data_IF_067783158240
#
_entry.id   IF_067783158240
#
_cell.length_a   1.000
_cell.length_b   1.000
_cell.length_c   1.000
_cell.angle_alpha   90.00
_cell.angle_beta   90.00
_cell.angle_gamma   90.00
#
_symmetry.space_group_name_H-M   'P 1'
#
loop_
_entity.id
_entity.type
_entity.pdbx_description
1 polymer ?
#
# COMPACT_ATOMS: atom_id res chain seq x y z
N UNK A 1 35.66 -5.71 -31.88
CA UNK A 1 35.56 -6.38 -30.49
C UNK A 1 34.28 -5.45 -30.30
N UNK A 2 32.99 -5.70 -30.39
CA UNK A 2 31.48 -5.01 -30.04
C UNK A 2 31.70 -5.56 -28.68
N UNK A 3 31.27 -4.26 -27.83
CA UNK A 3 31.36 -4.13 -26.47
C UNK A 3 29.36 -4.23 -26.40
N UNK A 4 28.73 -5.50 -26.35
CA UNK A 4 27.48 -5.85 -25.96
C UNK A 4 27.27 -5.11 -24.72
N UNK A 5 26.14 -3.87 -24.52
CA UNK A 5 25.90 -3.23 -23.50
C UNK A 5 24.48 -3.83 -22.70
N UNK A 6 24.65 -4.28 -21.65
CA UNK A 6 23.86 -4.98 -20.76
C UNK A 6 22.90 -4.01 -20.21
N UNK A 7 21.38 -4.03 -20.95
CA UNK A 7 20.44 -3.46 -20.23
C UNK A 7 20.67 -3.89 -18.82
N UNK A 8 20.49 -3.30 -18.13
CA UNK A 8 20.20 -3.04 -16.73
C UNK A 8 18.35 -3.84 -16.39
N UNK A 9 17.71 -4.26 -16.13
CA UNK A 9 16.75 -4.63 -15.62
C UNK A 9 16.14 -3.37 -15.08
N UNK A 10 14.96 -2.56 -15.21
CA UNK A 10 14.73 -1.73 -14.68
C UNK A 10 13.93 -2.18 -13.23
N UNK A 11 13.70 -1.43 -12.27
CA UNK A 11 13.17 -1.52 -11.51
C UNK A 11 12.02 -1.74 -11.49
N UNK A 12 10.96 -2.97 -11.12
CA UNK A 12 9.37 -3.27 -11.19
C UNK A 12 9.27 -2.67 -10.03
N UNK A 13 8.27 -1.44 -9.93
CA UNK A 13 7.46 -0.65 -8.88
C UNK A 13 6.91 -1.46 -8.39
N UNK A 14 7.17 -1.32 -7.31
CA UNK A 14 5.98 -2.15 -5.57
C UNK A 14 4.58 -1.47 -6.06
N UNK A 15 3.83 -2.43 -6.05
CA UNK A 15 2.13 -1.90 -6.05
C UNK A 15 1.41 -2.66 -5.43
N UNK A 16 0.26 -2.32 -5.01
CA UNK A 16 -0.87 -2.99 -4.56
C UNK A 16 -1.71 -3.49 -5.28
N UNK A 17 -1.71 -4.53 -5.93
CA UNK A 17 -2.94 -5.25 -6.94
C UNK A 17 -3.98 -6.08 -6.20
N UNK A 18 -5.17 -5.30 -6.79
CA UNK A 18 -6.43 -6.12 -6.31
C UNK A 18 -7.32 -6.68 -7.47
N UNK A 19 -7.88 -8.25 -7.76
CA UNK A 19 -7.96 -9.11 -8.80
C UNK A 19 -9.42 -9.42 -8.46
N UNK A 20 -10.12 -9.86 -9.68
CA UNK A 20 -11.63 -10.22 -9.60
C UNK A 20 -12.42 -9.14 -8.93
N UNK A 21 -12.43 -7.65 -9.05
CA UNK A 21 -13.73 -7.26 -8.69
C UNK A 21 -14.50 -7.52 -9.34
N UNK A 22 -15.91 -7.69 -9.24
CA UNK A 22 -17.40 -7.94 -9.81
C UNK A 22 -17.54 -7.00 -9.96
N UNK A 23 -17.71 -6.17 -9.08
CA UNK A 23 -18.87 -5.10 -9.12
C UNK A 23 -18.11 -3.57 -8.54
N UNK A 24 -18.54 -2.30 -8.49
CA UNK A 24 -18.22 -1.11 -8.06
C UNK A 24 -19.80 -0.55 -7.90
N UNK A 25 -19.79 0.00 -6.94
CA UNK A 25 -21.06 0.43 -6.56
C UNK A 25 -20.48 2.14 -5.99
N UNK A 26 -21.31 3.55 -6.13
CA UNK A 26 -20.84 4.82 -5.37
C UNK A 26 -20.92 4.39 -3.79
N UNK A 27 -19.93 4.99 -3.36
CA UNK A 27 -20.06 5.23 -2.22
C UNK A 27 -21.29 5.98 -1.13
N UNK A 28 -21.91 4.91 -0.66
CA UNK A 28 -23.12 5.65 0.07
C UNK A 28 -23.45 6.84 0.55
N UNK A 29 -24.44 7.90 0.81
CA UNK A 29 -24.21 9.16 1.74
C UNK A 29 -24.11 8.73 3.03
N UNK A 30 -24.94 8.11 3.66
CA UNK A 30 -24.59 7.63 4.79
C UNK A 30 -23.04 7.00 5.24
N UNK A 31 -21.76 7.12 4.62
CA UNK A 31 -20.57 6.72 4.37
C UNK A 31 -19.94 8.20 5.25
N UNK A 32 -19.60 8.15 6.46
CA UNK A 32 -19.08 9.67 7.68
C UNK A 32 -17.77 9.96 6.90
N UNK A 33 -16.81 9.57 5.90
CA UNK A 33 -15.66 9.92 5.58
C UNK A 33 -15.81 10.31 3.91
N UNK A 34 -16.86 10.31 3.36
CA UNK A 34 -16.41 10.25 1.81
C UNK A 34 -16.40 11.60 1.54
N UNK A 35 -16.34 12.60 2.22
CA UNK A 35 -15.99 14.03 1.59
C UNK A 35 -14.81 14.01 1.30
N UNK A 36 -14.41 13.71 2.40
CA UNK A 36 -12.65 13.46 2.90
C UNK A 36 -11.94 12.11 1.71
N UNK A 37 -12.56 11.15 1.74
CA UNK A 37 -11.90 9.98 0.57
C UNK A 37 -11.94 10.64 -0.94
N UNK A 38 -13.31 11.55 -1.30
CA UNK A 38 -13.25 11.91 -2.68
C UNK A 38 -11.84 12.99 -2.42
N UNK A 39 -11.88 13.72 -1.48
CA UNK A 39 -11.03 15.30 -1.63
C UNK A 39 -9.46 14.92 -1.77
N UNK A 40 -9.04 14.04 -0.63
CA UNK A 40 -7.61 13.48 -0.79
C UNK A 40 -7.44 12.35 -1.55
N UNK A 41 -8.01 11.59 -1.90
CA UNK A 41 -8.04 10.47 -2.53
C UNK A 41 -8.52 10.03 -3.88
N UNK A 42 -9.72 10.81 -4.18
CA UNK A 42 -10.50 10.90 -5.32
C UNK A 42 -11.16 9.60 -5.19
N UNK A 43 -11.46 9.06 -4.37
CA UNK A 43 -11.99 7.59 -4.24
C UNK A 43 -13.73 8.25 -4.06
N UNK A 44 -14.51 7.04 -4.75
CA UNK A 44 -15.84 8.35 -4.92
C UNK A 44 -16.81 6.17 -5.12
N UNK A 45 -16.13 5.46 -5.31
CA UNK A 45 -16.91 3.95 -5.14
C UNK A 45 -16.37 2.95 -4.39
N UNK A 46 -16.93 1.74 -4.03
CA UNK A 46 -16.70 0.98 -3.08
C UNK A 46 -17.16 -0.30 -4.10
N UNK A 47 -16.31 -1.82 -3.28
CA UNK A 47 -16.87 -3.42 -3.17
C UNK A 47 -16.18 -3.59 -2.62
N UNK A 48 -17.09 -4.89 -2.00
CA UNK A 48 -16.59 -6.21 -1.04
C UNK A 48 -16.50 -6.97 -1.91
N UNK A 49 -16.92 -7.48 -3.28
CA UNK A 49 -16.64 -8.20 -4.27
C UNK A 49 -15.18 -8.50 -5.02
N UNK A 50 -14.03 -8.91 -4.29
CA UNK A 50 -12.99 -9.09 -4.50
C UNK A 50 -12.20 -10.65 -4.15
N UNK A 51 -11.07 -11.30 -5.23
CA UNK A 51 -10.53 -12.39 -4.43
C UNK A 51 -9.62 -12.31 -4.17
N UNK A 52 -8.63 -11.58 -4.28
CA UNK A 52 -7.39 -11.20 -3.72
C UNK A 52 -6.96 -9.81 -3.54
N UNK A 53 -6.23 -9.71 -2.64
CA UNK A 53 -5.18 -8.34 -2.37
C UNK A 53 -3.69 -8.88 -2.44
N UNK A 54 -2.50 -8.41 -3.33
CA UNK A 54 -1.18 -8.77 -3.37
C UNK A 54 -0.49 -7.47 -3.38
N UNK A 55 1.00 -7.70 -3.24
CA UNK A 55 2.03 -6.70 -3.47
C UNK A 55 2.86 -7.44 -4.74
N UNK A 56 3.20 -6.36 -5.23
CA UNK A 56 3.91 -7.06 -6.80
C UNK A 56 5.28 -6.74 -6.53
N UNK A 57 5.49 -6.57 -5.92
CA UNK A 57 7.13 -6.61 -5.79
C UNK A 57 7.76 -6.07 -4.52
N UNK A 58 8.94 -6.10 -3.48
CA UNK A 58 9.04 -6.52 -2.16
C UNK A 58 8.87 -4.60 -2.01
N UNK A 59 8.35 -4.98 -0.67
CA UNK A 59 8.14 -3.15 -0.15
C UNK A 59 7.45 -3.32 0.83
N UNK A 60 7.82 -2.09 2.02
CA UNK A 60 6.71 -1.45 2.77
C UNK A 60 5.77 -1.50 2.60
N UNK A 61 4.98 -1.44 3.32
CA UNK A 61 3.46 -0.81 3.79
C UNK A 61 2.72 -0.45 5.38
N UNK A 62 3.00 0.95 5.11
CA UNK A 62 2.27 1.56 6.49
C UNK A 62 1.02 1.71 5.98
N UNK A 63 0.42 1.51 7.31
CA UNK A 63 -0.80 1.68 7.95
C UNK A 63 -1.31 2.43 8.65
N UNK A 64 -2.58 3.19 8.10
CA UNK A 64 -2.91 4.46 8.69
C UNK A 64 -4.26 4.10 9.14
N UNK A 65 -4.82 4.69 10.48
CA UNK A 65 -6.31 4.35 10.53
C UNK A 65 -7.08 6.12 10.50
N UNK A 66 -7.41 6.19 9.17
CA UNK A 66 -8.14 7.12 8.70
C UNK A 66 -9.18 7.93 9.34
N UNK A 67 -10.22 7.15 9.94
CA UNK A 67 -11.12 7.09 10.92
C UNK A 67 -12.05 5.74 11.39
N UNK A 68 -12.80 5.94 12.43
CA UNK A 68 -14.09 5.17 12.67
C UNK A 68 -15.21 5.40 13.31
N UNK A 69 -16.53 5.11 12.82
CA UNK A 69 -18.08 5.80 13.36
C UNK A 69 -18.74 4.64 13.77
N UNK A 70 -18.03 3.82 14.51
CA UNK A 70 -18.31 2.31 15.18
C UNK A 70 -19.43 2.58 16.76
N UNK A 71 -19.94 1.73 17.01
CA UNK A 71 -20.52 1.73 18.40
C UNK A 71 -20.13 0.62 19.30
N UNK A 72 -18.99 0.33 18.82
CA UNK A 72 -18.34 -1.58 19.17
C UNK A 72 -16.70 -1.01 18.97
N UNK A 73 -15.85 -1.69 19.61
CA UNK A 73 -14.13 -1.72 19.84
C UNK A 73 -14.01 -2.43 18.34
N UNK A 74 -13.55 -1.69 17.11
CA UNK A 74 -13.04 -2.36 16.08
C UNK A 74 -11.50 -2.46 16.16
N UNK A 75 -11.23 -3.76 16.12
CA UNK A 75 -9.82 -4.46 15.64
C UNK A 75 -8.59 -4.61 14.25
N UNK A 76 -7.96 -3.94 13.59
CA UNK A 76 -7.73 -4.01 12.43
C UNK A 76 -6.13 -5.06 12.71
N UNK A 77 -5.92 -5.66 12.33
CA UNK A 77 -4.84 -7.00 12.30
C UNK A 77 -4.34 -7.24 10.96
N UNK A 78 -3.08 -7.07 10.82
CA UNK A 78 -2.04 -7.34 9.61
C UNK A 78 -0.87 -8.29 9.88
N UNK A 79 -0.82 -9.45 9.95
CA UNK A 79 0.48 -10.35 10.44
C UNK A 79 0.53 -10.29 12.07
N UNK A 80 1.27 -9.75 12.53
CA UNK A 80 2.01 -9.16 13.89
C UNK A 80 1.60 -8.00 14.63
N UNK A 81 0.90 -6.88 13.50
CA UNK A 81 0.21 -5.58 13.79
C UNK A 81 -1.20 -5.95 14.66
N UNK A 82 -1.39 -5.35 15.51
CA UNK A 82 -2.82 -5.41 15.87
C UNK A 82 -3.34 -3.91 16.48
N UNK A 83 -4.26 -3.41 15.99
CA UNK A 83 -4.55 -2.05 16.05
C UNK A 83 -6.22 -1.61 17.02
N UNK A 84 -6.74 -1.94 17.65
CA UNK A 84 -7.79 -1.47 18.19
C UNK A 84 -8.19 0.03 18.12
N UNK A 85 -9.13 0.74 17.24
CA UNK A 85 -9.75 2.22 17.20
C UNK A 85 -10.02 2.76 18.39
N UNK A 86 -10.31 3.98 18.69
CA UNK A 86 -10.92 4.62 20.14
C UNK A 86 -11.62 5.84 18.99
N UNK A 87 -12.80 5.52 18.41
CA UNK A 87 -13.94 6.89 18.12
C UNK A 87 -12.76 8.15 17.25
N UNK A 88 -12.39 7.72 16.38
CA UNK A 88 -11.03 8.53 15.46
C UNK A 88 -12.05 8.87 14.56
N UNK A 89 -12.11 10.65 14.87
CA UNK A 89 -12.36 11.44 13.61
C UNK A 89 -11.50 11.69 12.48
N UNK A 90 -11.75 11.82 11.17
CA UNK A 90 -10.61 12.05 9.78
C UNK A 90 -9.51 12.40 10.07
N UNK A 91 -8.25 11.46 10.00
CA UNK A 91 -7.17 12.07 9.69
C UNK A 91 -6.25 11.22 9.09
N UNK A 92 -5.71 11.43 7.99
CA UNK A 92 -4.75 10.77 7.19
C UNK A 92 -2.93 10.74 7.29
N UNK A 93 -3.10 11.19 8.51
CA UNK A 93 -1.59 11.37 9.09
C UNK A 93 -0.95 10.18 10.89
N UNK A 94 -2.49 9.65 10.74
CA UNK A 94 -2.17 8.71 12.24
C UNK A 94 -1.96 7.36 11.46
N UNK A 95 -0.22 7.39 11.02
CA UNK A 95 0.37 5.69 11.41
C UNK A 95 0.39 5.27 12.38
N UNK A 96 -0.12 3.95 12.02
CA UNK A 96 -0.88 2.66 13.07
C UNK A 96 0.38 1.70 12.94
N UNK A 97 0.76 1.11 11.81
CA UNK A 97 2.15 0.07 12.09
C UNK A 97 2.50 0.21 10.75
N UNK A 98 3.39 -0.61 10.31
CA UNK A 98 3.96 -1.30 9.06
C UNK A 98 3.88 -2.64 9.27
N UNK A 99 4.15 -2.88 7.70
CA UNK A 99 4.44 -4.33 7.33
C UNK A 99 5.49 -4.28 5.99
N UNK A 100 6.82 -5.18 6.31
CA UNK A 100 7.91 -5.68 5.52
C UNK A 100 6.98 -6.87 4.75
N UNK A 101 6.96 -6.54 3.40
CA UNK A 101 6.93 -7.36 2.24
C UNK A 101 8.44 -7.45 1.51
N UNK A 102 8.84 -9.32 1.78
CA UNK A 102 10.84 -9.19 1.14
C UNK A 102 10.21 -10.12 -0.52
N UNK A 103 9.33 -9.98 -0.33
CA UNK A 103 9.05 -10.89 -1.96
C UNK A 103 7.46 -10.33 -2.07
N UNK A 104 7.08 -10.19 -3.76
CA UNK A 104 5.88 -10.09 -4.11
C UNK A 104 4.80 -11.46 -3.07
N UNK A 105 3.64 -11.13 -2.74
CA UNK A 105 3.05 -12.13 -1.88
C UNK A 105 1.48 -11.21 -1.91
N UNK A 106 0.76 -11.93 -1.12
CA UNK A 106 -0.45 -11.96 -1.16
C UNK A 106 -1.12 -10.67 0.49
N UNK A 107 -2.10 -10.26 0.48
CA UNK A 107 -2.09 -10.03 1.96
C UNK A 107 -2.64 -10.54 3.06
N UNK A 108 -1.77 -12.14 3.22
CA UNK A 108 -2.15 -12.17 4.11
C UNK A 108 -2.24 -12.06 5.57
N UNK A 109 -3.23 -12.59 6.16
CA UNK A 109 -3.47 -12.45 7.72
C UNK A 109 -4.02 -10.65 7.93
N UNK A 110 -4.40 -9.86 6.65
CA UNK A 110 -5.62 -8.69 7.23
C UNK A 110 -6.91 -9.20 7.36
N UNK A 111 -6.95 -8.82 8.97
CA UNK A 111 -8.42 -9.37 9.55
C UNK A 111 -9.41 -8.17 10.12
N UNK A 112 -10.11 -7.32 10.06
CA UNK A 112 -10.99 -6.80 10.87
C UNK A 112 -11.67 -7.81 12.11
N UNK A 113 -11.68 -7.14 13.23
CA UNK A 113 -12.50 -7.39 14.60
C UNK A 113 -13.44 -6.67 15.01
N UNK A 114 -14.37 -7.23 15.78
CA UNK A 114 -15.26 -6.26 16.65
C UNK A 114 -15.52 -7.23 17.87
N UNK A 115 -15.92 -6.15 18.91
CA UNK A 115 -16.11 -6.96 20.62
C UNK A 115 -17.46 -6.82 20.50
N UNK A 116 -17.94 -7.77 19.18
CA UNK A 116 -19.83 -7.88 19.16
C UNK A 116 -20.02 -8.13 17.78
N UNK A 117 -19.37 -7.30 16.52
CA UNK A 117 -19.85 -7.44 15.34
C UNK A 117 -18.93 -9.08 14.42
N UNK A 118 -19.17 -8.90 13.30
CA UNK A 118 -18.59 -9.90 12.62
C UNK A 118 -17.03 -10.08 12.24
N UNK A 119 -16.42 -10.60 12.38
CA UNK A 119 -15.03 -10.76 11.64
C UNK A 119 -14.96 -10.50 10.31
N UNK A 120 -13.79 -9.61 9.45
CA UNK A 120 -14.07 -9.61 7.90
C UNK A 120 -12.70 -9.36 7.53
N UNK A 121 -12.78 -10.39 6.70
CA UNK A 121 -11.20 -10.30 5.18
C UNK A 121 -12.16 -9.98 4.10
N UNK A 122 -10.72 -9.98 3.45
CA UNK A 122 -10.77 -9.56 1.80
C UNK A 122 -11.74 -10.51 1.03
N UNK A 123 -12.63 -10.40 0.55
CA UNK A 123 -14.08 -10.62 -0.50
C UNK A 123 -14.81 -11.12 0.65
N UNK A 124 -15.13 -10.76 1.72
CA UNK A 124 -16.35 -10.91 2.83
C UNK A 124 -17.19 -9.50 3.13
N UNK A 125 -18.48 -9.69 3.11
CA UNK A 125 -19.49 -8.70 2.90
C UNK A 125 -19.36 -7.42 3.78
N UNK A 126 -18.83 -7.78 4.73
CA UNK A 126 -18.00 -6.62 5.83
C UNK A 126 -16.93 -6.08 5.52
N UNK A 127 -16.20 -6.32 4.41
CA UNK A 127 -14.83 -5.84 4.51
C UNK A 127 -15.21 -5.40 2.78
N UNK A 128 -14.70 -3.78 2.78
CA UNK A 128 -15.10 -3.02 1.67
C UNK A 128 -13.50 -2.17 0.75
N UNK A 129 -13.47 -2.43 -0.08
CA UNK A 129 -12.40 -1.74 -0.78
C UNK A 129 -12.55 -0.02 -1.48
N UNK A 130 -12.20 1.10 -1.34
CA UNK A 130 -12.26 2.24 -2.05
C UNK A 130 -11.74 2.68 -3.51
N UNK A 131 -12.51 2.82 -4.50
CA UNK A 131 -11.84 2.94 -5.72
C UNK A 131 -12.25 4.16 -6.22
N UNK A 132 -10.94 4.77 -7.40
CA UNK A 132 -10.90 5.65 -7.62
C UNK A 132 -11.98 6.18 -8.56
N UNK A 133 -12.59 7.15 -9.32
CA UNK A 133 -13.44 7.79 -10.53
C UNK A 133 -12.76 7.24 -11.16
N UNK A 134 -14.18 6.71 -12.42
CA UNK A 134 -13.60 5.89 -13.83
C UNK A 134 -12.81 5.07 -13.29
N UNK A 135 -12.81 4.12 -12.28
CA UNK A 135 -12.37 2.52 -12.15
C UNK A 135 -13.31 2.02 -13.09
N UNK A 136 -12.89 1.37 -14.35
CA UNK A 136 -13.84 0.05 -14.76
C UNK A 136 -12.76 -1.09 -15.07
N UNK A 137 -13.53 -2.25 -14.77
CA UNK A 137 -12.71 -3.70 -14.95
C UNK A 137 -12.43 -4.28 -13.41
N UNK A 138 -11.83 -5.22 -13.79
CA UNK A 138 -11.99 -6.65 -12.93
C UNK A 138 -10.61 -6.38 -11.73
N UNK A 139 -10.11 -5.44 -12.31
CA UNK A 139 -8.34 -5.40 -11.41
C UNK A 139 -8.20 -4.06 -11.66
N UNK A 140 -7.40 -3.48 -10.05
CA UNK A 140 -6.89 -2.35 -9.68
C UNK A 140 -5.96 -2.47 -8.91
N UNK A 141 -4.55 -1.46 -9.63
CA UNK A 141 -3.49 -1.57 -9.79
C UNK A 141 -2.58 -0.22 -8.43
N UNK A 142 -2.54 -0.03 -8.22
CA UNK A 142 -2.21 0.87 -6.95
C UNK A 142 -1.39 1.06 -6.23
N UNK A 143 -0.39 2.40 -5.69
CA UNK A 143 0.26 2.45 -4.37
C UNK A 143 -0.42 3.21 -3.54
N UNK A 144 -1.39 3.34 -3.18
CA UNK A 144 -2.56 3.74 -1.93
C UNK A 144 -3.70 2.94 -1.94
N UNK A 145 -4.45 1.83 -1.19
CA UNK A 145 -5.47 1.70 -1.10
C UNK A 145 -6.25 1.47 0.49
N UNK A 146 -7.10 1.83 0.07
CA UNK A 146 -7.96 2.43 1.17
C UNK A 146 -9.04 1.10 1.26
N UNK A 147 -9.40 0.53 2.75
CA UNK A 147 -10.50 0.03 2.64
C UNK A 147 -10.89 0.19 4.11
N UNK A 148 -12.48 -0.74 4.11
CA UNK A 148 -13.15 -0.40 5.56
C UNK A 148 -13.57 -1.54 5.70
N UNK A 149 -14.42 -1.26 7.13
CA UNK A 149 -14.89 -2.69 7.82
C UNK A 149 -16.25 -2.12 8.40
N UNK A 150 -17.04 -3.05 8.69
CA UNK A 150 -18.64 -2.87 8.87
C UNK A 150 -18.72 -4.35 9.94
N UNK A 151 -19.34 -3.27 11.07
CA UNK A 151 -19.33 -4.38 12.65
C UNK A 151 -20.61 -4.95 12.48
N UNK A 152 -21.36 -4.30 11.90
CA UNK A 152 -23.38 -4.33 11.57
C UNK A 152 -23.26 -5.84 10.80
N UNK A 153 -22.17 -5.79 9.50
CA UNK A 153 -22.61 -6.38 8.57
C UNK A 153 -23.44 -6.15 7.73
N UNK A 154 -23.96 -6.97 6.83
CA UNK A 154 -24.74 -6.07 5.59
C UNK A 154 -25.89 -4.95 5.86
N UNK A 155 -26.17 -4.82 7.08
CA UNK A 155 -27.42 -3.62 7.09
C UNK A 155 -26.79 -2.70 7.42
N UNK A 156 -25.22 -2.21 7.53
CA UNK A 156 -24.75 -1.11 7.35
C UNK A 156 -24.14 -0.39 6.33
N UNK A 157 -23.45 -1.96 5.71
CA UNK A 157 -22.95 -1.74 4.08
C UNK A 157 -22.33 -0.21 3.68
N UNK A 158 -21.87 0.45 4.50
CA UNK A 158 -21.14 1.97 4.66
C UNK A 158 -19.78 1.54 4.98
N UNK A 159 -19.65 0.67 5.56
CA UNK A 159 -17.81 0.51 5.76
C UNK A 159 -17.07 1.68 6.58
N UNK A 160 -17.56 2.69 7.19
CA UNK A 160 -16.89 3.21 7.94
C UNK A 160 -16.75 3.45 9.39
N UNK A 161 -17.40 2.31 9.95
CA UNK A 161 -17.07 1.50 11.04
C UNK A 161 -15.20 1.83 11.21
N UNK A 162 -14.99 1.02 10.89
CA UNK A 162 -13.36 1.47 10.72
C UNK A 162 -12.64 1.19 9.47
N UNK A 163 -11.95 2.66 8.86
CA UNK A 163 -11.38 3.02 7.52
C UNK A 163 -9.97 2.69 7.41
N UNK A 164 -9.35 2.14 7.22
CA UNK A 164 -7.42 2.03 7.04
C UNK A 164 -7.20 2.63 5.57
N UNK A 165 -6.07 3.16 5.95
CA UNK A 165 -5.44 3.28 4.40
C UNK A 165 -4.09 2.41 4.65
N UNK A 166 -3.22 1.70 3.44
CA UNK A 166 -2.98 1.09 3.10
C UNK A 166 -1.55 1.57 2.32
N UNK A 167 -0.62 2.05 2.32
CA UNK A 167 0.53 2.82 1.38
C UNK A 167 1.74 2.39 1.54
N UNK A 168 2.00 1.90 0.14
CA UNK A 168 3.38 1.39 0.00
C UNK A 168 4.79 2.54 -0.29
N UNK A 169 5.34 2.25 0.33
CA UNK A 169 7.21 2.39 0.34
C UNK A 169 8.19 1.59 0.30
N UNK A 170 8.60 2.27 -1.33
CA UNK A 170 9.35 0.84 -1.84
C UNK A 170 10.59 0.66 -0.71
N UNK A 171 10.90 -0.14 -0.88
CA UNK A 171 12.42 -1.02 0.05
C UNK A 171 13.30 -0.88 -1.28
N UNK A 172 14.33 -0.49 -1.31
CA UNK A 172 15.76 -0.31 -2.34
C UNK A 172 16.19 -1.81 -2.36
N UNK A 173 16.20 -2.23 -3.66
CA UNK A 173 16.72 -3.63 -3.78
C UNK A 173 18.11 -3.52 -3.05
N UNK A 174 18.20 -4.60 -2.49
CA UNK A 174 20.08 -5.34 -2.41
C UNK A 174 21.08 -4.77 -3.39
N UNK A 175 20.57 -5.11 -4.75
CA UNK A 175 21.63 -4.60 -5.82
C UNK A 175 21.55 -3.19 -6.22
N UNK A 176 20.48 -2.17 -5.70
CA UNK A 176 21.14 -1.30 -6.18
C UNK A 176 21.90 -0.47 -5.48
N UNK A 177 21.77 -1.16 -4.31
CA UNK A 177 23.07 -0.58 -3.25
C UNK A 177 24.24 -0.84 -3.93
N UNK A 178 24.52 -2.08 -4.25
CA UNK A 178 25.53 -2.96 -4.81
C UNK A 178 26.06 -1.47 -5.85
N UNK A 179 25.40 -1.56 -6.96
CA UNK A 179 25.73 -0.78 -8.27
C UNK A 179 26.04 0.92 -7.96
N UNK A 180 25.18 1.37 -6.62
CA UNK A 180 25.51 2.48 -6.46
C UNK A 180 26.63 2.55 -5.55
N UNK A 181 27.29 1.42 -4.70
CA UNK A 181 28.55 1.43 -4.22
C UNK A 181 29.46 1.09 -5.48
N UNK A 182 29.37 0.50 -6.16
CA UNK A 182 30.44 0.04 -7.87
C UNK A 182 30.61 1.44 -8.75
N UNK A 183 29.19 2.16 -8.55
CA UNK A 183 29.34 3.63 -9.32
C UNK A 183 30.96 4.36 -8.58
N UNK A 184 30.18 4.49 -7.25
CA UNK A 184 31.23 5.74 -6.15
C UNK A 184 32.94 5.14 -6.40
N UNK A 185 32.68 3.40 -6.61
CA UNK A 185 34.07 3.08 -6.70
C UNK A 185 34.78 3.24 -7.95
N UNK A 186 34.29 3.14 -9.18
CA UNK A 186 34.72 3.58 -10.44
C UNK A 186 35.01 4.79 -10.51
N UNK A 187 34.15 5.82 -9.93
CA UNK A 187 34.61 7.13 -9.76
C UNK A 187 35.84 7.89 -9.36
N UNK A 188 36.11 6.87 -8.29
CA UNK A 188 37.20 7.13 -7.48
C UNK A 188 38.26 6.74 -8.00
N UNK A 189 38.39 5.34 -8.41
CA UNK A 189 39.30 4.95 -8.93
C UNK A 189 39.77 5.67 -10.59
N UNK A 190 38.77 6.39 -11.32
CA UNK A 190 38.93 7.22 -12.29
C UNK A 190 39.72 8.79 -11.65
N UNK A 191 39.24 8.93 -10.70
CA UNK A 191 39.65 10.42 -10.08
C UNK A 191 41.77 10.26 -9.38
N UNK A 192 41.59 8.79 -9.24
CA UNK A 192 43.21 8.70 -8.42
C UNK A 192 43.91 8.65 -9.74
N UNK A 193 43.10 7.61 -10.81
CA UNK A 193 43.90 7.79 -11.85
C UNK A 193 44.08 8.99 -12.65
N UNK A 194 43.69 10.02 -12.93
CA UNK A 194 43.89 11.03 -13.36
C UNK A 194 45.09 12.53 -12.70
N UNK A 195 44.74 12.18 -11.10
CA UNK A 195 45.52 12.92 -10.02
C UNK A 195 47.33 12.39 -10.24
N UNK A 196 47.23 10.65 -10.55
CA UNK A 196 48.90 10.17 -10.71
C UNK A 196 49.30 10.31 -12.20
N UNK A 197 48.43 10.98 -13.26
CA UNK A 197 48.88 11.62 -14.79
C UNK A 197 49.68 13.18 -14.54
N UNK A 198 49.35 13.50 -13.63
CA UNK A 198 49.64 14.95 -13.64
C UNK A 198 51.08 15.39 -12.62
N UNK A 199 51.47 14.43 -12.39
CA UNK A 199 52.50 14.28 -11.36
C UNK A 199 53.81 14.37 -12.39
N UNK A 200 53.39 14.44 -13.65
CA UNK A 200 54.58 13.75 -14.39
C UNK A 200 55.48 14.88 -15.83
N UNK A 201 55.03 15.73 -15.48
CA UNK A 201 55.40 17.30 -16.37
C UNK A 201 56.13 18.49 -15.70
N UNK A 202 57.18 17.94 -14.53
CA UNK A 202 58.04 19.14 -14.19
C UNK A 202 59.37 18.21 -14.12
N UNK A 203 59.99 19.03 -15.29
CA UNK A 203 61.49 18.15 -15.42
C UNK A 203 61.74 19.11 -16.88
#
# INVERSE_FOLDING_TARGET
MAATVAIAPSPVSAAILIEDIESAVAIPDNFSFKTELEADYSLVSQTGDLSSISVTAPARINFYALGSESGLENTFLFGALSHTEADYAYDPTRLIGSADFTSPGSFGGLVFMSDGGLPAVPGLSNFGIFLPVGFSGSSYLTDTLVFGYDDGGASDDDYDDFVILAQISPIPEAHTWALLVAGFGLVGWQMRRSRARGLSTAG
#
